data_IF_155006604068
#
_entry.id   IF_155006604068
#
_cell.length_a   1.000
_cell.length_b   1.000
_cell.length_c   1.000
_cell.angle_alpha   90.00
_cell.angle_beta   90.00
_cell.angle_gamma   90.00
#
_symmetry.space_group_name_H-M   'P 1'
#
loop_
_entity.id
_entity.type
_entity.pdbx_description
1 polymer ?
#
# COMPACT_ATOMS: atom_id res chain seq x y z
N UNK A 1 -15.84 -10.37 21.39
CA UNK A 1 -16.90 -9.80 20.79
C UNK A 1 -17.45 -8.29 21.27
N UNK A 2 -17.79 -8.28 22.02
CA UNK A 2 -18.34 -6.88 22.25
C UNK A 2 -17.24 -5.79 22.45
N UNK A 3 -16.05 -5.47 22.30
CA UNK A 3 -14.86 -4.06 22.00
C UNK A 3 -15.14 -4.11 20.31
N UNK A 4 -14.93 -5.48 19.68
CA UNK A 4 -14.98 -4.70 18.03
C UNK A 4 -16.11 -4.33 17.68
N UNK A 5 -17.61 -4.85 18.05
CA UNK A 5 -18.70 -4.09 18.03
C UNK A 5 -19.22 -2.71 18.58
N UNK A 6 -18.22 -2.50 19.65
CA UNK A 6 -18.79 -0.88 20.32
C UNK A 6 -17.35 -0.31 19.44
N UNK A 7 -16.00 -0.87 18.66
CA UNK A 7 -15.07 0.24 17.90
C UNK A 7 -15.97 0.63 16.79
N UNK A 8 -16.86 -0.75 16.43
CA UNK A 8 -16.95 -0.28 14.96
C UNK A 8 -18.59 0.76 15.11
N UNK A 9 -19.13 1.02 16.22
CA UNK A 9 -20.08 1.68 16.44
C UNK A 9 -19.70 2.97 16.96
N UNK A 10 -18.50 3.19 17.81
CA UNK A 10 -18.12 4.44 17.70
C UNK A 10 -17.49 5.27 16.41
N UNK A 11 -17.15 4.19 15.66
CA UNK A 11 -16.45 4.63 13.88
C UNK A 11 -18.04 4.97 13.39
N UNK A 12 -19.44 4.35 13.18
CA UNK A 12 -19.79 4.42 12.68
C UNK A 12 -21.06 5.70 13.01
N UNK A 13 -20.81 6.01 14.37
CA UNK A 13 -21.67 7.39 14.97
C UNK A 13 -20.81 8.81 14.84
N UNK A 14 -19.68 8.53 14.88
CA UNK A 14 -18.72 9.75 14.43
C UNK A 14 -17.72 9.94 13.36
N UNK A 15 -18.75 9.21 12.13
CA UNK A 15 -18.22 9.25 10.68
C UNK A 15 -17.62 10.26 10.31
N UNK A 16 -18.56 11.73 10.42
CA UNK A 16 -17.97 12.94 9.89
C UNK A 16 -17.47 13.47 10.48
N UNK A 17 -16.52 13.18 11.67
CA UNK A 17 -15.38 13.78 12.03
C UNK A 17 -13.95 12.63 11.81
N UNK A 18 -14.54 11.63 11.80
CA UNK A 18 -13.48 10.72 11.57
C UNK A 18 -12.99 11.07 9.61
N UNK A 19 -14.00 11.36 8.76
CA UNK A 19 -13.74 11.82 7.12
C UNK A 19 -13.08 12.84 7.09
N UNK A 20 -13.40 13.89 7.62
CA UNK A 20 -13.09 15.51 8.19
C UNK A 20 -11.74 15.62 8.62
N UNK A 21 -10.98 14.92 9.55
CA UNK A 21 -9.85 14.94 10.02
C UNK A 21 -8.81 13.48 9.84
N UNK A 22 -9.42 12.56 8.53
CA UNK A 22 -8.68 11.34 8.75
C UNK A 22 -8.63 11.27 7.02
N UNK A 23 -9.58 11.43 6.25
CA UNK A 23 -9.91 11.34 5.05
C UNK A 23 -8.83 11.84 4.32
N UNK A 24 -8.47 13.63 4.60
CA UNK A 24 -7.74 14.00 3.61
C UNK A 24 -6.02 12.83 3.37
N UNK A 25 -5.78 12.91 4.66
CA UNK A 25 -4.36 11.87 4.91
C UNK A 25 -4.45 10.61 3.94
N UNK A 26 -5.84 9.96 3.84
CA UNK A 26 -5.54 8.67 3.74
C UNK A 26 -6.26 8.66 2.45
N UNK A 27 -6.80 9.32 1.26
CA UNK A 27 -6.93 9.87 0.34
C UNK A 27 -5.35 10.12 -0.48
N UNK A 28 -4.66 10.99 0.07
CA UNK A 28 -2.97 11.41 0.45
C UNK A 28 -2.60 10.45 0.20
N UNK A 29 -2.28 9.04 0.68
CA UNK A 29 -1.86 7.85 0.90
C UNK A 29 -1.64 7.39 -0.11
N UNK A 30 -3.39 6.61 -0.57
CA UNK A 30 -3.86 6.11 -1.54
C UNK A 30 -3.55 6.57 -2.87
N UNK A 31 -3.52 7.83 -2.93
CA UNK A 31 -3.28 8.87 -4.68
C UNK A 31 -1.45 8.48 -4.53
N UNK A 32 -0.76 8.43 -3.72
CA UNK A 32 0.44 8.07 -3.52
C UNK A 32 1.21 6.88 -3.80
N UNK A 33 0.22 5.90 -3.38
CA UNK A 33 0.39 4.77 -3.97
C UNK A 33 0.44 4.12 -5.09
N UNK A 34 -0.64 4.68 -5.37
CA UNK A 34 -1.05 4.72 -7.03
C UNK A 34 -0.11 5.22 -7.95
N UNK A 35 0.06 6.43 -7.72
CA UNK A 35 1.62 6.86 -8.01
C UNK A 35 2.65 6.20 -8.44
N UNK A 36 3.48 5.62 -7.18
CA UNK A 36 4.06 4.43 -6.90
C UNK A 36 3.91 3.26 -7.75
N UNK A 37 2.65 2.59 -7.97
CA UNK A 37 2.40 1.62 -9.12
C UNK A 37 2.64 1.83 -10.50
N UNK A 38 2.22 3.45 -10.92
CA UNK A 38 2.54 4.14 -11.56
C UNK A 38 4.08 3.37 -12.29
N UNK A 39 4.61 4.34 -11.89
CA UNK A 39 6.30 4.44 -11.81
C UNK A 39 6.93 3.22 -11.65
N UNK A 40 6.14 2.59 -11.05
CA UNK A 40 6.77 0.97 -10.74
C UNK A 40 6.57 0.20 -11.99
N UNK A 41 5.53 0.12 -12.45
CA UNK A 41 5.03 -0.63 -13.96
C UNK A 41 6.07 0.08 -14.70
N UNK A 42 5.70 1.35 -15.42
CA UNK A 42 6.49 1.94 -16.24
C UNK A 42 8.02 1.31 -16.67
N UNK A 43 8.49 1.70 -14.95
CA UNK A 43 10.07 1.25 -15.07
C UNK A 43 10.17 -0.24 -15.20
N UNK A 44 9.34 -1.03 -14.71
CA UNK A 44 10.01 -2.56 -14.88
C UNK A 44 9.21 -2.97 -16.67
N UNK A 45 8.73 -2.26 -17.30
CA UNK A 45 8.36 -3.03 -18.46
C UNK A 45 9.60 -2.04 -19.20
N UNK A 46 9.98 -0.72 -19.96
CA UNK A 46 10.93 -0.11 -20.10
C UNK A 46 12.33 -0.33 -19.68
N UNK A 47 12.89 -0.54 -18.51
CA UNK A 47 14.06 -0.73 -17.61
C UNK A 47 14.30 -2.65 -17.94
N UNK A 48 13.34 -3.00 -16.85
CA UNK A 48 13.50 -3.91 -16.35
C UNK A 48 13.70 -5.20 -16.72
N UNK A 49 12.21 -5.37 -17.70
CA UNK A 49 11.87 -6.44 -18.21
C UNK A 49 13.04 -6.99 -19.75
N UNK A 50 13.33 -5.88 -20.52
CA UNK A 50 14.13 -5.90 -21.57
C UNK A 50 15.73 -6.40 -20.94
N UNK A 51 16.08 -6.01 -19.61
CA UNK A 51 17.91 -6.39 -19.44
C UNK A 51 17.29 -7.48 -18.76
N UNK A 52 16.41 -8.21 -18.21
CA UNK A 52 16.13 -9.45 -18.13
C UNK A 52 16.26 -10.60 -19.14
N UNK A 53 15.55 -9.99 -19.96
CA UNK A 53 15.41 -10.84 -21.50
C UNK A 53 16.65 -10.93 -21.90
N UNK A 54 17.37 -9.82 -22.28
CA UNK A 54 18.85 -9.37 -23.01
C UNK A 54 19.71 -10.91 -21.90
N UNK A 55 19.23 -10.60 -20.84
CA UNK A 55 20.36 -11.52 -19.72
C UNK A 55 19.87 -13.13 -20.26
N UNK A 56 18.47 -13.39 -20.30
CA UNK A 56 18.02 -14.82 -20.84
C UNK A 56 18.32 -15.29 -21.44
N UNK A 57 18.78 -14.15 -22.74
CA UNK A 57 19.57 -14.36 -24.15
C UNK A 57 21.02 -14.33 -23.85
N UNK A 58 21.99 -14.67 -23.18
CA UNK A 58 23.28 -14.79 -22.77
C UNK A 58 23.87 -13.35 -23.01
N UNK A 59 23.50 -12.31 -22.85
CA UNK A 59 23.69 -10.67 -23.66
C UNK A 59 25.02 -10.63 -22.64
N UNK A 60 26.02 -10.18 -22.21
CA UNK A 60 26.63 -9.38 -21.46
C UNK A 60 26.05 -8.68 -21.12
N UNK A 61 25.81 -8.21 -20.00
CA UNK A 61 24.97 -7.30 -18.86
C UNK A 61 25.73 -5.83 -19.23
N UNK A 62 26.62 -5.59 -19.36
CA UNK A 62 27.69 -4.48 -20.30
C UNK A 62 26.62 -3.79 -21.05
N UNK A 63 26.43 -4.41 -21.92
CA UNK A 63 25.98 -4.71 -23.45
C UNK A 63 24.33 -4.51 -23.38
N UNK A 64 23.54 -5.19 -22.44
CA UNK A 64 22.06 -5.10 -22.33
C UNK A 64 21.68 -3.92 -21.52
N UNK A 65 22.45 -3.07 -20.45
CA UNK A 65 21.96 -2.25 -20.02
C UNK A 65 22.40 -0.50 -20.42
N UNK A 66 23.72 -0.84 -21.52
CA UNK A 66 24.18 0.46 -22.38
C UNK A 66 23.05 0.23 -23.62
N UNK A 67 22.21 -0.61 -24.24
CA UNK A 67 21.52 -0.88 -24.86
C UNK A 67 19.80 -0.37 -24.21
N UNK A 68 19.40 -0.41 -23.25
CA UNK A 68 17.91 0.44 -22.70
C UNK A 68 18.37 1.71 -22.52
N UNK A 69 17.39 2.34 -22.44
CA UNK A 69 17.42 3.52 -22.49
C UNK A 69 16.70 3.70 -20.95
N UNK A 70 17.02 5.20 -20.36
CA UNK A 70 16.38 5.52 -18.99
C UNK A 70 15.10 5.85 -18.92
N UNK A 71 14.37 5.41 -18.51
CA UNK A 71 12.65 5.84 -18.19
C UNK A 71 12.75 6.65 -17.40
N UNK A 72 13.06 7.64 -17.47
CA UNK A 72 12.82 8.98 -16.70
C UNK A 72 11.66 9.33 -16.11
N UNK A 73 10.56 9.16 -17.17
CA UNK A 73 9.02 9.31 -16.38
C UNK A 73 8.81 8.38 -15.28
N UNK A 74 9.06 7.13 -15.78
CA UNK A 74 8.80 5.77 -14.49
C UNK A 74 9.97 6.17 -13.31
N UNK A 75 10.74 6.47 -13.19
CA UNK A 75 12.13 6.82 -12.07
C UNK A 75 10.90 7.86 -11.57
N UNK A 76 10.92 9.22 -12.05
CA UNK A 76 10.19 10.79 -11.31
C UNK A 76 8.98 9.95 -10.64
N UNK A 77 8.22 9.15 -11.24
CA UNK A 77 6.92 8.95 -10.71
C UNK A 77 7.29 8.06 -9.78
N UNK A 78 8.03 7.46 -9.69
CA UNK A 78 8.40 6.37 -8.58
C UNK A 78 8.72 6.69 -7.50
N UNK A 79 9.93 7.51 -7.26
CA UNK A 79 10.84 8.67 -6.70
C UNK A 79 9.76 9.78 -5.85
N UNK A 80 9.03 10.36 -6.44
CA UNK A 80 7.73 11.19 -6.18
C UNK A 80 6.75 10.37 -5.28
N UNK A 81 6.18 9.09 -5.98
CA UNK A 81 5.02 8.25 -5.40
C UNK A 81 6.08 8.02 -3.94
N UNK A 82 7.36 7.71 -3.88
CA UNK A 82 7.63 7.04 -2.35
C UNK A 82 7.85 7.81 -1.68
N UNK A 83 8.40 9.33 -1.79
CA UNK A 83 8.63 10.29 -0.72
C UNK A 83 6.99 10.78 -0.64
N UNK A 84 5.97 11.34 -1.19
CA UNK A 84 4.44 11.42 -0.73
C UNK A 84 4.29 10.55 -0.09
N UNK A 85 4.20 9.02 -0.69
CA UNK A 85 3.82 7.84 0.44
C UNK A 85 4.27 7.77 1.75
N UNK A 86 5.66 7.93 2.18
CA UNK A 86 6.04 8.39 3.48
C UNK A 86 5.52 9.15 3.70
N UNK A 87 5.33 10.75 3.61
CA UNK A 87 5.30 11.70 4.39
C UNK A 87 3.36 11.71 4.48
N UNK A 88 2.81 11.34 3.75
CA UNK A 88 1.35 10.91 3.85
C UNK A 88 1.11 9.98 4.87
N UNK A 89 1.52 8.78 4.88
CA UNK A 89 1.72 7.55 5.93
C UNK A 89 2.23 8.44 7.45
N UNK A 90 3.02 8.69 7.56
CA UNK A 90 3.70 9.87 9.01
C UNK A 90 2.57 11.22 9.15
N UNK A 91 2.06 11.46 8.28
CA UNK A 91 0.55 12.22 8.39
C UNK A 91 -0.47 11.73 8.76
N UNK A 92 -1.08 10.64 7.97
CA UNK A 92 -2.08 9.66 8.62
C UNK A 92 -2.00 9.13 9.90
N UNK A 93 -0.57 8.90 10.29
CA UNK A 93 -0.17 8.67 11.39
C UNK A 93 -0.21 9.69 12.36
N UNK A 94 -0.15 10.30 12.54
CA UNK A 94 -0.09 11.56 13.52
C UNK A 94 -1.25 12.07 13.46
N UNK A 95 -2.43 12.46 12.36
CA UNK A 95 -3.81 12.28 12.57
C UNK A 95 -4.29 11.71 12.91
N UNK A 96 -4.24 10.51 13.08
CA UNK A 96 -5.06 9.28 13.57
C UNK A 96 -4.51 9.37 15.10
N UNK A 97 -3.21 9.62 15.44
CA UNK A 97 -3.25 9.95 17.26
C UNK A 97 -3.63 10.94 17.81
N UNK A 98 -3.71 11.94 16.60
CA UNK A 98 -4.88 13.36 17.55
C UNK A 98 -5.78 13.18 17.90
N UNK A 99 -6.64 12.38 16.74
CA UNK A 99 -7.77 12.47 17.29
C UNK A 99 -8.41 11.26 18.17
N UNK A 100 -7.32 9.98 18.57
CA UNK A 100 -7.45 9.43 19.31
C UNK A 100 -7.32 9.86 20.86
N UNK A 101 -6.03 10.85 20.61
CA UNK A 101 -5.93 11.61 22.45
C UNK A 101 -6.77 12.35 21.90
N UNK A 102 -8.04 12.98 21.49
CA UNK A 102 -8.71 14.04 21.38
C UNK A 102 -9.63 12.99 22.78
N UNK A 103 -9.99 13.77 23.80
CA UNK A 103 -10.32 13.32 25.30
C UNK A 103 -12.17 12.83 24.66
N UNK A 104 -12.09 12.89 23.52
CA UNK A 104 -13.67 12.45 22.85
C UNK A 104 -14.02 11.03 22.55
N UNK A 105 -12.66 10.42 22.21
CA UNK A 105 -12.55 8.88 22.13
C UNK A 105 -11.59 8.66 23.24
N UNK A 106 -11.77 9.01 24.74
CA UNK A 106 -10.94 8.80 25.41
C UNK A 106 -12.01 7.77 26.39
N UNK A 107 -11.67 6.41 26.59
CA UNK A 107 -12.74 5.21 27.49
C UNK A 107 -11.47 5.45 28.47
N UNK A 108 -12.09 5.40 29.64
CA UNK A 108 -11.37 5.60 31.56
C UNK A 108 -9.97 4.18 31.17
N UNK A 109 -8.80 4.84 31.35
CA UNK A 109 -7.59 4.06 31.84
C UNK A 109 -8.21 3.06 33.01
N UNK A 110 -8.11 1.74 32.49
CA UNK A 110 -7.86 0.71 34.06
C UNK A 110 -6.38 0.15 33.73
N UNK A 111 -5.59 -0.04 34.23
CA UNK A 111 -4.54 -0.57 34.20
C UNK A 111 -4.58 -1.68 34.66
N UNK A 112 -4.02 -2.76 33.60
CA UNK A 112 -3.63 -4.07 34.12
C UNK A 112 -2.97 -4.90 32.65
N UNK A 113 -2.05 -5.86 33.11
CA UNK A 113 -1.20 -6.05 32.34
C UNK A 113 -1.93 -7.90 31.08
N UNK A 114 -0.63 -7.62 30.21
CA UNK A 114 -1.97 -8.20 29.06
C UNK A 114 -1.91 -9.73 28.80
N UNK A 115 -3.12 -10.50 28.77
CA UNK A 115 -2.86 -11.90 29.08
C UNK A 115 -2.50 -12.79 27.53
N UNK A 116 -2.35 -13.82 27.85
CA UNK A 116 -1.86 -14.42 26.57
C UNK A 116 -2.84 -14.41 25.35
N UNK A 117 -4.10 -14.76 25.81
CA UNK A 117 -5.14 -14.49 24.63
C UNK A 117 -5.05 -13.32 23.73
N UNK A 118 -4.67 -12.28 24.42
CA UNK A 118 -5.12 -10.85 23.87
C UNK A 118 -3.56 -10.94 23.17
N UNK A 119 -2.18 -11.47 23.69
CA UNK A 119 -1.17 -11.72 22.55
C UNK A 119 -1.67 -12.69 21.11
N UNK A 120 -2.38 -13.69 21.56
CA UNK A 120 -2.90 -14.13 19.77
C UNK A 120 -3.29 -13.12 19.39
N UNK A 121 -4.90 -12.83 20.15
CA UNK A 121 -5.71 -11.96 19.21
C UNK A 121 -4.56 -10.53 18.36
N UNK A 122 -3.68 -10.35 19.00
CA UNK A 122 -2.87 -9.52 18.04
C UNK A 122 -2.31 -9.78 17.13
N UNK A 123 -1.28 -11.06 17.37
CA UNK A 123 -0.60 -11.72 16.56
C UNK A 123 -1.86 -12.30 15.29
N UNK A 124 -3.04 -12.52 15.29
CA UNK A 124 -3.32 -12.82 14.15
C UNK A 124 -4.35 -11.68 13.11
N UNK A 125 -4.57 -10.28 13.96
CA UNK A 125 -4.91 -9.20 13.34
C UNK A 125 -3.75 -8.48 12.26
N UNK A 126 -2.22 -8.97 12.88
CA UNK A 126 -1.21 -8.15 12.55
C UNK A 126 -0.88 -9.26 11.32
N UNK A 127 -1.15 -10.70 11.48
CA UNK A 127 -1.09 -11.28 10.56
C UNK A 127 -2.16 -11.05 9.23
N UNK A 128 -3.48 -11.04 9.63
CA UNK A 128 -4.86 -10.24 8.19
C UNK A 128 -3.60 -9.20 8.00
N UNK A 129 -3.25 -8.25 8.31
CA UNK A 129 -3.30 -7.02 7.66
C UNK A 129 -1.92 -7.36 7.12
N UNK A 130 -0.67 -8.21 7.03
CA UNK A 130 0.07 -8.11 6.23
C UNK A 130 -0.53 -9.18 4.95
N UNK A 131 -1.82 -9.87 5.29
CA UNK A 131 -2.25 -10.65 4.73
C UNK A 131 -2.88 -10.13 3.34
N UNK A 132 -3.53 -9.07 3.83
CA UNK A 132 -4.08 -7.76 3.01
C UNK A 132 -2.98 -7.06 2.17
N UNK A 133 -2.01 -6.82 2.62
CA UNK A 133 -0.91 -5.88 2.36
C UNK A 133 -0.25 -6.85 1.14
N UNK A 134 -0.42 -8.04 1.13
CA UNK A 134 0.69 -8.92 0.25
C UNK A 134 -0.48 -9.29 -0.96
N UNK A 135 -1.58 -9.49 -0.38
CA UNK A 135 -2.95 -9.81 -1.16
C UNK A 135 -3.50 -8.62 -2.11
N UNK A 136 -3.62 -7.56 -1.24
CA UNK A 136 -4.13 -6.43 -2.26
C UNK A 136 -3.20 -5.16 -2.90
N UNK A 137 -2.08 -5.60 -2.31
CA UNK A 137 -0.91 -3.95 -3.27
C UNK A 137 -0.05 -5.43 -3.35
N UNK A 138 0.65 -5.87 -2.98
CA UNK A 138 2.59 -6.67 -3.53
C UNK A 138 1.86 -8.08 -4.91
N UNK A 139 0.89 -8.52 -4.55
CA UNK A 139 0.71 -9.60 -5.57
C UNK A 139 0.35 -9.26 -6.88
N UNK A 140 -0.37 -7.94 -6.74
CA UNK A 140 -1.40 -7.67 -7.75
C UNK A 140 0.21 -7.01 -9.09
N UNK A 141 0.86 -6.40 -8.09
CA UNK A 141 1.97 -5.99 -8.90
C UNK A 141 3.13 -6.77 -9.22
N UNK A 142 3.02 -7.96 -8.78
CA UNK A 142 3.95 -9.21 -8.40
C UNK A 142 2.96 -9.55 -10.25
N UNK A 143 2.21 -9.73 -10.11
CA UNK A 143 1.52 -10.47 -11.30
C UNK A 143 1.86 -9.61 -12.62
N UNK A 144 1.48 -8.22 -12.40
CA UNK A 144 1.63 -7.25 -13.43
C UNK A 144 2.66 -7.74 -13.83
N UNK A 145 3.77 -7.35 -12.99
CA UNK A 145 5.53 -7.13 -13.00
C UNK A 145 5.63 -8.81 -14.32
N UNK A 146 5.28 -9.44 -13.67
CA UNK A 146 5.43 -11.11 -14.85
C UNK A 146 4.93 -11.34 -15.89
N UNK A 147 3.66 -10.82 -16.13
CA UNK A 147 2.77 -10.46 -16.85
C UNK A 147 3.87 -9.53 -18.04
N UNK A 148 4.25 -8.32 -17.49
CA UNK A 148 4.99 -7.36 -18.24
C UNK A 148 6.88 -8.18 -18.79
N UNK A 149 7.02 -9.15 -18.24
CA UNK A 149 8.30 -9.60 -18.39
C UNK A 149 8.04 -10.60 -19.37
N UNK A 150 7.20 -11.69 -19.42
CA UNK A 150 6.92 -12.45 -20.19
C UNK A 150 6.17 -11.78 -21.01
N UNK A 151 6.14 -10.63 -21.73
CA UNK A 151 5.55 -9.99 -22.71
C UNK A 151 6.71 -9.55 -23.83
N UNK A 152 7.74 -8.63 -22.66
CA UNK A 152 9.08 -8.70 -23.53
C UNK A 152 9.72 -10.29 -24.26
N UNK A 153 9.48 -10.93 -23.27
CA UNK A 153 10.45 -12.10 -23.92
C UNK A 153 9.62 -12.52 -25.47
N UNK A 154 8.70 -12.92 -25.18
CA UNK A 154 7.56 -13.33 -26.75
C UNK A 154 7.98 -12.48 -27.73
N UNK A 155 8.86 -11.97 -28.12
CA UNK A 155 9.14 -10.90 -29.50
C UNK A 155 8.03 -10.08 -29.94
N UNK A 156 6.71 -9.82 -28.95
CA UNK A 156 5.41 -8.86 -28.78
C UNK A 156 5.96 -7.29 -29.01
N UNK A 157 7.29 -7.32 -28.01
CA UNK A 157 8.00 -5.72 -28.36
C UNK A 157 8.32 -5.34 -29.76
N UNK A 158 8.79 -5.69 -30.60
CA UNK A 158 9.36 -5.55 -31.95
C UNK A 158 8.90 -4.39 -32.61
N UNK A 159 7.18 -4.27 -32.14
CA UNK A 159 6.59 -3.16 -32.51
C UNK A 159 6.71 -1.56 -32.03
N UNK A 160 6.23 -1.46 -30.83
CA UNK A 160 6.82 -0.63 -30.36
C UNK A 160 6.62 -0.23 -28.94
N UNK A 161 7.25 0.04 -27.65
CA UNK A 161 7.49 -0.21 -26.56
C UNK A 161 6.57 0.56 -25.67
N UNK A 162 5.09 0.25 -26.45
CA UNK A 162 3.65 1.08 -25.29
C UNK A 162 3.35 -0.19 -24.67
N UNK A 163 3.22 -0.14 -23.17
CA UNK A 163 2.29 -0.26 -22.30
C UNK A 163 0.71 0.30 -22.49
N UNK A 164 -0.43 -0.87 -22.33
CA UNK A 164 -1.67 -0.42 -22.55
C UNK A 164 -2.01 0.60 -21.48
N UNK A 165 -2.61 1.36 -21.37
CA UNK A 165 -3.40 2.84 -20.45
C UNK A 165 -3.74 1.57 -19.29
N UNK A 166 -4.51 0.47 -19.44
CA UNK A 166 -5.35 -0.38 -18.79
C UNK A 166 -4.62 -0.95 -17.80
N UNK A 167 -3.52 -1.35 -18.37
CA UNK A 167 -2.36 -2.08 -17.22
C UNK A 167 -1.98 -0.91 -15.84
N UNK A 168 -1.62 0.25 -16.42
CA UNK A 168 -1.37 1.39 -15.25
C UNK A 168 -2.74 1.71 -14.56
N UNK A 169 -3.64 1.76 -14.76
CA UNK A 169 -5.01 2.13 -14.45
C UNK A 169 -5.51 0.76 -13.13
N UNK A 170 -5.21 -0.30 -13.47
CA UNK A 170 -5.25 -1.95 -12.85
C UNK A 170 -4.34 -1.47 -12.24
N UNK A 171 -3.13 -1.35 -12.04
CA UNK A 171 -1.91 -1.43 -11.19
C UNK A 171 -1.72 -0.35 -10.21
N UNK A 172 -2.66 1.11 -10.61
CA UNK A 172 -2.97 2.08 -10.02
C UNK A 172 -4.32 2.17 -9.02
N UNK A 173 -4.54 1.04 -9.00
CA UNK A 173 -6.42 1.16 -8.68
C UNK A 173 -6.50 0.01 -7.53
N UNK A 174 -5.37 -0.56 -7.58
CA UNK A 174 -4.77 -1.76 -6.77
C UNK A 174 -4.21 -1.44 -5.76
N UNK A 175 -2.92 -0.50 -6.26
CA UNK A 175 -2.33 -0.24 -5.34
C UNK A 175 -3.23 1.02 -4.41
N UNK A 176 -4.07 2.03 -4.67
CA UNK A 176 -4.95 2.79 -3.87
C UNK A 176 -5.73 2.11 -2.47
N UNK A 177 -6.38 1.12 -3.45
CA UNK A 177 -7.82 0.22 -2.74
C UNK A 177 -6.79 -0.79 -1.99
N UNK A 178 -5.96 -0.94 -2.11
CA UNK A 178 -5.02 -1.93 -1.09
C UNK A 178 -4.32 -0.77 0.26
N UNK A 179 -4.07 0.89 -0.30
CA UNK A 179 -3.54 1.23 0.48
C UNK A 179 -4.67 1.71 1.46
N UNK A 180 -5.67 2.15 1.13
CA UNK A 180 -6.99 2.82 1.84
C UNK A 180 -7.42 1.76 2.79
N UNK A 181 -7.59 0.45 2.21
CA UNK A 181 -8.21 -0.56 2.91
C UNK A 181 -7.00 -0.89 3.88
N UNK A 182 -6.07 -0.51 4.05
CA UNK A 182 -4.58 -0.94 4.62
C UNK A 182 -5.20 0.03 6.00
N UNK A 183 -4.66 1.64 5.83
CA UNK A 183 -4.94 2.36 6.73
C UNK A 183 -6.25 2.32 7.63
N UNK A 184 -7.17 1.74 6.99
CA UNK A 184 -8.74 1.57 7.56
C UNK A 184 -8.45 0.09 8.15
N UNK A 185 -8.13 -0.41 8.29
CA UNK A 185 -7.89 -1.55 8.89
C UNK A 185 -6.74 -1.22 10.24
N UNK A 186 -5.41 -0.36 9.78
CA UNK A 186 -4.66 -0.35 10.88
C UNK A 186 -5.70 1.05 12.18
N UNK A 187 -6.53 1.96 11.16
CA UNK A 187 -6.98 2.68 12.49
C UNK A 187 -8.18 1.60 12.84
N UNK A 188 -8.55 0.73 12.85
CA UNK A 188 -9.56 -0.36 13.44
C UNK A 188 -9.06 -1.09 14.04
N UNK A 189 -7.50 -1.70 14.36
CA UNK A 189 -6.57 -1.94 14.85
C UNK A 189 -6.52 -0.98 15.86
N UNK A 190 -5.65 -0.17 16.00
CA UNK A 190 -5.51 0.92 16.53
C UNK A 190 -6.67 1.29 17.82
N UNK A 191 -8.12 1.98 17.34
CA UNK A 191 -8.92 1.93 18.40
C UNK A 191 -9.14 0.71 19.26
N UNK A 192 -9.59 -0.71 18.14
CA UNK A 192 -9.74 -2.22 19.04
C UNK A 192 -9.02 -2.14 20.24
N UNK A 193 -7.04 -1.77 19.83
CA UNK A 193 -6.73 -1.69 20.91
C UNK A 193 -6.08 -0.54 22.17
N UNK A 194 -6.65 -0.14 22.01
CA UNK A 194 -7.18 1.17 22.85
C UNK A 194 -8.59 0.25 23.50
N UNK A 195 -9.53 -0.13 23.26
CA UNK A 195 -10.71 -1.25 23.46
C UNK A 195 -10.40 -2.61 24.28
N UNK A 196 -9.00 -3.01 24.18
CA UNK A 196 -8.49 -4.23 24.21
C UNK A 196 -7.45 -3.87 25.91
N UNK A 197 -7.80 -2.41 26.27
CA UNK A 197 -6.93 -2.59 27.42
C UNK A 197 -8.53 -1.88 28.38
N UNK A 198 -9.12 -3.08 28.83
CA UNK A 198 -10.29 -3.79 30.06
C UNK A 198 -10.75 -4.79 29.44
N UNK A 199 -10.18 -6.00 30.83
CA UNK A 199 -11.82 -6.90 31.66
C UNK A 199 -11.13 -6.31 32.89
#
# INVERSE_FOLDING_TARGET
MKAYRKAFFILARRRKTVVRRIGLPYLLSATSAALLAVGGVSTTYKCFAPIVALLFQHVPATTALSAIGIDLWGIICSVIGSFLLLFSLIYAHIATRRMLRSGRWYVSREQMRPSTDKRLLRLTLDLSMWLMLIGLVVLPQLLIGVGLFNSANSQLMLGESYLPVWVYVVAAAFAAAGMLIFELAALYRRIVGLNFYVK
#
